data_IF_584153684516
#
_entry.id   IF_584153684516
#
_cell.length_a   1.000
_cell.length_b   1.000
_cell.length_c   1.000
_cell.angle_alpha   90.00
_cell.angle_beta   90.00
_cell.angle_gamma   90.00
#
_symmetry.space_group_name_H-M   'P 1'
#
loop_
_entity.id
_entity.type
_entity.pdbx_description
1 polymer ?
#
# COMPACT_ATOMS: atom_id res chain seq x y z
N UNK A 1 -15.66 -2.24 -9.12
CA UNK A 1 -15.33 -3.40 -8.05
C UNK A 1 -13.88 -3.14 -7.84
N UNK A 2 -13.12 -2.98 -6.24
CA UNK A 2 -11.36 -2.73 -6.32
C UNK A 2 -11.18 -4.29 -6.90
N UNK A 3 -9.84 -4.64 -6.93
CA UNK A 3 -9.39 -5.93 -7.25
C UNK A 3 -8.98 -6.68 -5.42
N UNK A 4 -9.09 -7.69 -5.42
CA UNK A 4 -8.77 -8.45 -3.96
C UNK A 4 -7.43 -8.08 -3.97
N UNK A 5 -6.34 -7.68 -4.82
CA UNK A 5 -5.04 -7.69 -4.24
C UNK A 5 -5.42 -5.94 -3.95
N UNK A 6 -5.95 -4.82 -4.47
CA UNK A 6 -5.80 -3.41 -3.83
C UNK A 6 -6.71 -3.70 -2.51
N UNK A 7 -7.77 -4.55 -2.58
CA UNK A 7 -8.24 -4.36 -0.90
C UNK A 7 -7.67 -4.85 0.15
N UNK A 8 -6.43 -6.00 -0.25
CA UNK A 8 -5.38 -6.56 0.93
C UNK A 8 -4.57 -5.20 1.17
N UNK A 9 -3.80 -4.64 -0.12
CA UNK A 9 -3.53 -3.45 0.13
C UNK A 9 -3.92 -2.43 1.46
N UNK A 10 -5.29 -2.02 0.84
CA UNK A 10 -5.44 -1.28 1.56
C UNK A 10 -5.88 -1.81 3.24
N UNK A 11 -6.49 -2.69 3.48
CA UNK A 11 -6.58 -3.15 4.64
C UNK A 11 -4.70 -3.42 5.27
N UNK A 12 -4.04 -3.52 4.80
CA UNK A 12 -2.52 -3.67 4.96
C UNK A 12 -2.42 -1.88 5.66
N UNK A 13 -2.62 -1.18 4.44
CA UNK A 13 -2.51 0.73 4.93
C UNK A 13 -3.20 1.21 6.37
N UNK A 14 -4.49 0.55 6.60
CA UNK A 14 -5.33 0.80 7.94
C UNK A 14 -4.95 0.16 8.76
N UNK A 15 -4.24 -1.09 9.12
CA UNK A 15 -3.28 -1.94 9.80
C UNK A 15 -2.60 -1.11 10.05
N UNK A 16 -1.50 -0.75 9.58
CA UNK A 16 -0.26 0.06 9.81
C UNK A 16 -0.29 1.37 10.64
N UNK A 17 -1.32 1.97 10.04
CA UNK A 17 -2.21 3.03 10.85
C UNK A 17 -2.52 2.87 11.89
N UNK A 18 -3.24 2.37 12.49
CA UNK A 18 -3.65 1.66 13.63
C UNK A 18 -3.08 1.26 14.85
N UNK A 19 -1.50 0.64 14.27
CA UNK A 19 -0.38 0.18 14.62
C UNK A 19 0.20 1.27 15.08
N UNK A 20 0.65 2.31 14.87
CA UNK A 20 1.23 3.70 14.97
C UNK A 20 -0.13 4.65 16.12
N UNK A 21 -1.51 4.07 16.11
CA UNK A 21 -2.22 4.64 16.96
C UNK A 21 -2.61 6.13 16.21
N UNK A 22 -2.71 6.13 14.83
CA UNK A 22 -2.97 7.11 13.66
C UNK A 22 -4.33 6.91 13.72
N UNK A 23 -5.35 8.43 14.12
CA UNK A 23 -6.86 8.05 13.34
C UNK A 23 -7.18 7.67 11.98
N UNK A 24 -5.99 8.36 10.91
CA UNK A 24 -6.49 8.24 9.89
C UNK A 24 -5.69 7.85 8.75
N UNK A 25 -5.29 6.37 7.65
CA UNK A 25 -4.59 6.15 6.83
C UNK A 25 -4.47 7.31 6.03
N UNK A 26 -3.44 7.63 5.64
CA UNK A 26 -2.38 8.46 5.16
C UNK A 26 -2.11 8.19 3.51
N UNK A 27 -1.64 8.66 2.64
CA UNK A 27 -1.11 8.29 1.52
C UNK A 27 0.38 8.22 1.53
N UNK A 28 0.85 7.89 2.37
CA UNK A 28 2.35 7.74 2.99
C UNK A 28 2.00 6.07 3.45
N UNK A 29 1.14 5.85 4.36
CA UNK A 29 0.42 4.69 4.54
C UNK A 29 0.22 3.22 3.76
N UNK A 30 -0.71 4.13 2.51
CA UNK A 30 -0.67 3.54 1.18
C UNK A 30 0.16 3.49 0.49
N UNK A 31 1.39 4.12 0.43
CA UNK A 31 2.75 4.21 -0.55
C UNK A 31 3.35 2.94 -0.13
N UNK A 32 3.20 2.98 1.58
CA UNK A 32 4.13 1.88 2.11
C UNK A 32 3.32 0.13 1.79
N UNK A 33 1.83 0.62 2.03
CA UNK A 33 1.08 -0.92 1.63
C UNK A 33 1.80 -1.26 0.20
N UNK A 34 1.70 -0.36 -0.58
CA UNK A 34 1.91 -0.48 -2.53
C UNK A 34 3.47 -0.89 -2.49
N UNK A 35 4.29 -0.90 -2.06
CA UNK A 35 5.50 -1.32 -1.84
C UNK A 35 5.55 -2.78 -1.86
N UNK A 36 4.26 -3.53 -1.13
CA UNK A 36 4.25 -4.69 -1.06
C UNK A 36 2.80 -5.29 -2.23
N UNK A 37 2.60 -5.04 -2.59
CA UNK A 37 1.62 -5.06 -4.06
C UNK A 37 1.76 -5.42 -4.96
N UNK A 38 1.76 -6.77 -5.84
CA UNK A 38 2.33 -7.35 -6.63
C UNK A 38 1.72 -6.41 -7.84
N UNK A 39 0.75 -5.95 -8.40
CA UNK A 39 0.24 -5.27 -9.75
C UNK A 39 1.13 -3.74 -9.22
N UNK A 40 1.43 -3.12 -8.16
CA UNK A 40 2.00 -2.10 -8.33
C UNK A 40 3.82 -2.35 -8.27
N UNK A 41 4.12 -3.29 -7.36
CA UNK A 41 5.73 -3.74 -8.27
C UNK A 41 5.96 -3.38 -9.49
N UNK A 42 5.22 -4.52 -9.87
CA UNK A 42 5.27 -4.15 -11.51
C UNK A 42 5.81 -2.74 -11.99
N UNK A 43 4.55 -2.14 -11.82
CA UNK A 43 4.84 -0.85 -12.44
C UNK A 43 5.58 0.02 -11.81
N UNK A 44 6.29 0.11 -9.90
CA UNK A 44 7.27 1.13 -9.90
C UNK A 44 8.65 0.17 -10.39
N UNK A 45 8.81 -1.15 -10.48
CA UNK A 45 9.99 -1.64 -11.00
C UNK A 45 10.48 -1.17 -12.43
N UNK A 46 9.29 -1.19 -13.38
CA UNK A 46 9.04 -0.67 -14.74
C UNK A 46 9.25 0.98 -14.86
N UNK A 47 9.05 1.68 -13.64
CA UNK A 47 9.68 3.15 -13.64
C UNK A 47 10.89 3.47 -12.68
N UNK A 48 11.68 2.31 -12.65
CA UNK A 48 13.01 2.10 -12.04
C UNK A 48 12.95 2.85 -10.60
N UNK A 49 12.03 2.41 -9.59
CA UNK A 49 12.35 3.10 -8.28
C UNK A 49 13.10 1.96 -7.63
N UNK A 50 13.67 2.59 -6.67
CA UNK A 50 14.35 2.09 -5.49
C UNK A 50 13.23 1.43 -4.25
N UNK A 51 13.03 0.39 -3.93
CA UNK A 51 11.91 0.12 -3.20
C UNK A 51 13.06 -0.19 -2.32
#
# INVERSE_FOLDING_TARGET
>A
MLSRELEETLRRAMSAASSHNHEFATLEHLLLALTEDSDALEVLSACNVDI
#
